data_IF_833409480787
#
_entry.id   IF_833409480787
#
_cell.length_a   1.000
_cell.length_b   1.000
_cell.length_c   1.000
_cell.angle_alpha   90.00
_cell.angle_beta   90.00
_cell.angle_gamma   90.00
#
_symmetry.space_group_name_H-M   'P 1'
#
loop_
_entity.id
_entity.type
_entity.pdbx_description
1 polymer ?
#
# COMPACT_ATOMS: atom_id res chain seq x y z
N UNK A 1 -8.66 10.49 8.63
CA UNK A 1 -7.70 9.52 8.71
C UNK A 1 -6.62 10.13 7.98
N UNK A 2 -5.95 11.15 8.32
CA UNK A 2 -5.45 12.02 7.64
C UNK A 2 -4.16 12.96 8.79
N UNK A 3 -3.36 11.93 9.38
CA UNK A 3 -2.47 12.51 10.58
C UNK A 3 -1.07 12.13 10.43
N UNK A 4 -0.42 11.29 9.81
CA UNK A 4 0.52 10.24 10.50
C UNK A 4 1.54 10.93 9.66
N UNK A 5 1.73 11.93 8.09
CA UNK A 5 2.40 12.59 7.65
C UNK A 5 2.47 14.16 8.08
N UNK A 6 2.40 14.62 9.10
CA UNK A 6 2.88 16.23 9.52
C UNK A 6 3.24 16.57 10.42
N UNK A 7 3.37 15.61 11.29
CA UNK A 7 4.85 15.76 12.33
C UNK A 7 5.86 14.72 12.59
N UNK A 8 7.01 15.49 12.85
CA UNK A 8 8.21 14.65 12.79
C UNK A 8 8.55 14.37 13.96
N UNK A 9 7.45 14.47 14.93
CA UNK A 9 8.04 14.42 16.69
C UNK A 9 6.95 13.62 17.17
N UNK A 10 6.81 12.52 17.05
CA UNK A 10 6.05 11.49 17.86
C UNK A 10 6.87 11.53 19.20
N UNK A 11 6.04 12.36 20.40
CA UNK A 11 6.38 11.97 21.94
C UNK A 11 6.41 10.57 22.67
N UNK A 12 7.77 10.09 23.15
CA UNK A 12 7.51 8.90 23.77
C UNK A 12 6.51 9.12 25.14
N UNK A 13 5.42 8.78 25.10
CA UNK A 13 4.69 8.71 26.48
C UNK A 13 4.79 8.95 27.99
N UNK A 14 6.24 7.89 28.03
CA UNK A 14 6.52 7.56 29.21
C UNK A 14 7.80 8.79 29.29
N UNK A 15 8.58 8.90 28.40
CA UNK A 15 10.04 9.42 28.65
C UNK A 15 10.00 11.00 28.25
N UNK A 16 8.76 11.64 27.69
CA UNK A 16 8.85 12.70 27.26
C UNK A 16 10.09 13.44 26.29
N UNK A 17 10.58 12.47 25.85
CA UNK A 17 11.83 12.31 24.56
C UNK A 17 11.42 12.21 23.23
N UNK A 18 11.45 13.33 22.01
CA UNK A 18 11.40 13.59 20.72
C UNK A 18 11.74 11.64 20.28
N UNK A 19 10.73 11.20 20.13
CA UNK A 19 10.83 10.10 19.16
C UNK A 19 11.43 10.24 17.74
N UNK A 20 12.60 10.28 17.29
CA UNK A 20 13.39 10.65 16.10
C UNK A 20 12.64 9.58 15.84
N UNK A 21 11.90 9.19 15.24
CA UNK A 21 11.44 7.68 14.27
C UNK A 21 11.88 8.08 13.09
N UNK A 22 13.33 8.24 12.23
CA UNK A 22 13.99 8.26 10.88
C UNK A 22 13.25 7.33 10.58
N UNK A 23 12.42 6.98 9.83
CA UNK A 23 12.09 5.47 8.65
C UNK A 23 13.53 5.55 8.27
N UNK A 24 13.62 3.82 8.79
CA UNK A 24 15.27 3.27 8.03
C UNK A 24 14.81 3.44 6.98
N UNK A 25 15.95 3.63 5.54
CA UNK A 25 16.10 3.91 4.39
C UNK A 25 15.47 2.48 3.77
N UNK A 26 16.10 1.37 4.60
CA UNK A 26 15.06 -0.12 3.82
C UNK A 26 13.62 0.26 3.57
N UNK A 27 13.18 0.71 4.73
CA UNK A 27 11.52 0.92 4.80
C UNK A 27 11.24 1.97 3.62
N UNK A 28 11.99 2.94 3.55
CA UNK A 28 11.65 3.79 2.56
C UNK A 28 11.79 3.60 1.01
N UNK A 29 13.19 2.74 0.72
CA UNK A 29 13.37 1.99 -0.36
C UNK A 29 12.05 0.71 -0.56
N UNK A 30 11.67 -0.12 -0.22
CA UNK A 30 10.79 -0.84 0.07
C UNK A 30 9.93 -0.10 -0.62
N UNK A 31 9.53 0.58 0.09
CA UNK A 31 7.70 1.67 -0.17
C UNK A 31 8.19 2.37 -1.38
N UNK A 32 9.20 3.09 -1.92
CA UNK A 32 9.45 3.44 -3.22
C UNK A 32 9.56 2.13 -4.65
N UNK A 33 10.11 1.28 -4.30
CA UNK A 33 10.10 -0.18 -5.26
C UNK A 33 8.49 -0.37 -5.71
N UNK A 34 7.76 -0.40 -4.34
CA UNK A 34 6.85 -0.91 -4.72
C UNK A 34 5.73 -0.10 -4.75
N UNK A 35 5.88 1.52 -5.24
CA UNK A 35 5.54 2.06 -5.83
C UNK A 35 5.81 2.39 -7.25
N UNK A 36 6.44 2.02 -7.48
CA UNK A 36 6.94 1.80 -9.07
C UNK A 36 6.71 0.70 -9.55
N UNK A 37 6.89 -0.50 -8.69
CA UNK A 37 6.28 -1.95 -9.48
C UNK A 37 4.90 -2.32 -8.96
N UNK A 38 4.38 -2.02 -8.55
CA UNK A 38 3.03 -1.95 -7.79
C UNK A 38 1.73 -2.93 -8.83
N UNK A 39 1.82 -2.22 -10.19
CA UNK A 39 1.23 -3.06 -11.43
C UNK A 39 1.55 -4.33 -12.10
N UNK A 40 2.86 -4.70 -11.45
CA UNK A 40 3.43 -5.77 -11.78
C UNK A 40 3.45 -6.91 -10.47
N UNK A 41 3.26 -7.96 -11.30
CA UNK A 41 3.88 -9.29 -10.31
C UNK A 41 4.59 -9.22 -9.25
N UNK A 42 4.42 -9.10 -7.60
CA UNK A 42 5.07 -8.60 -6.47
C UNK A 42 5.07 -9.59 -5.66
N UNK A 43 6.61 -10.43 -5.35
CA UNK A 43 6.47 -11.77 -4.73
C UNK A 43 7.65 -10.88 -3.31
N UNK A 44 7.67 -11.01 -1.85
CA UNK A 44 8.55 -11.28 -0.83
C UNK A 44 9.82 -11.14 -1.44
N UNK A 45 10.30 -12.37 -2.10
CA UNK A 45 11.29 -12.41 -2.82
C UNK A 45 12.16 -11.81 -3.68
N UNK A 46 11.35 -11.26 -4.74
CA UNK A 46 12.11 -10.61 -5.32
C UNK A 46 12.07 -9.21 -4.74
N UNK A 47 11.17 -8.28 -3.86
CA UNK A 47 11.59 -7.49 -2.90
C UNK A 47 12.96 -7.64 -2.07
N UNK A 48 12.75 -8.40 -1.27
CA UNK A 48 14.46 -9.12 -0.72
C UNK A 48 15.63 -9.16 -1.31
N UNK A 49 15.43 -9.59 -2.41
CA UNK A 49 16.45 -10.18 -3.27
C UNK A 49 16.79 -8.45 -4.09
N UNK A 50 16.25 -7.04 -4.26
CA UNK A 50 16.15 -6.34 -4.54
C UNK A 50 17.54 -5.43 -3.38
N UNK A 51 16.38 -5.42 -2.35
CA UNK A 51 17.07 -4.78 -1.39
C UNK A 51 18.29 -5.67 -0.39
N UNK A 52 18.84 -6.81 -0.57
CA UNK A 52 19.43 -7.62 -0.20
C UNK A 52 19.57 -7.94 1.55
N UNK A 53 18.63 -8.13 1.43
CA UNK A 53 17.86 -8.53 2.90
C UNK A 53 17.51 -9.54 3.47
N UNK A 54 16.60 -10.35 4.21
CA UNK A 54 16.17 -11.53 3.93
C UNK A 54 14.41 -11.18 4.61
N UNK A 55 13.86 -12.03 3.96
CA UNK A 55 12.49 -12.41 4.16
C UNK A 55 11.57 -11.61 5.68
N UNK A 56 11.88 -12.86 6.27
CA UNK A 56 12.14 -12.77 7.94
C UNK A 56 12.14 -11.23 8.52
N UNK A 57 13.36 -10.62 7.96
CA UNK A 57 13.87 -9.51 9.01
C UNK A 57 13.02 -8.29 8.02
N UNK A 58 12.60 -8.44 6.55
CA UNK A 58 11.82 -6.92 6.56
C UNK A 58 10.31 -7.17 6.96
N UNK A 59 9.84 -8.37 6.80
CA UNK A 59 8.11 -8.64 7.38
C UNK A 59 8.35 -7.99 8.44
N UNK A 60 9.15 -8.19 9.32
CA UNK A 60 9.29 -7.92 10.94
C UNK A 60 9.25 -6.35 10.92
N UNK A 61 10.05 -5.75 10.31
CA UNK A 61 10.76 -4.02 10.45
C UNK A 61 9.56 -3.00 10.05
N UNK A 62 8.77 -3.69 8.33
CA UNK A 62 8.17 -2.99 7.66
C UNK A 62 6.66 -2.87 8.39
N UNK A 63 6.43 -4.46 9.21
CA UNK A 63 5.09 -4.26 9.85
C UNK A 63 5.42 -3.44 11.45
N UNK A 64 6.45 -3.14 11.96
CA UNK A 64 7.30 -2.12 13.16
C UNK A 64 6.95 -0.68 12.77
N UNK A 65 7.30 -0.58 11.43
CA UNK A 65 7.18 0.98 11.22
C UNK A 65 6.18 1.78 10.02
N UNK A 66 5.38 0.65 9.66
CA UNK A 66 4.56 1.19 8.80
C UNK A 66 3.10 0.66 9.33
N UNK A 67 3.15 -0.24 10.33
CA UNK A 67 1.98 -0.56 11.25
C UNK A 67 1.22 -1.84 10.43
N UNK A 68 1.74 -2.19 8.97
CA UNK A 68 0.94 -3.54 8.17
C UNK A 68 1.58 -4.57 7.73
N UNK A 69 1.31 -5.61 6.59
CA UNK A 69 1.83 -6.64 5.89
C UNK A 69 2.40 -5.73 4.63
N UNK A 70 3.85 -6.57 4.31
CA UNK A 70 4.02 -5.03 2.62
C UNK A 70 2.81 -6.32 1.66
N UNK A 71 2.27 -7.31 2.13
CA UNK A 71 1.29 -7.52 1.20
C UNK A 71 0.05 -6.95 1.41
N UNK A 72 -0.44 -6.38 2.66
CA UNK A 72 -1.13 -5.50 2.68
C UNK A 72 -1.23 -4.05 1.86
N UNK A 73 0.34 -3.71 2.16
CA UNK A 73 0.73 -2.07 1.56
C UNK A 73 0.70 -1.97 0.16
N UNK A 74 0.94 -2.85 -0.73
CA UNK A 74 0.95 -3.44 -2.00
C UNK A 74 -0.60 -3.41 -2.53
N UNK A 75 -1.29 -3.69 -1.62
CA UNK A 75 -2.90 -4.04 -2.20
C UNK A 75 -3.56 -2.68 -1.89
N UNK A 76 -3.25 -1.44 -0.93
CA UNK A 76 -3.76 -0.46 -0.25
C UNK A 76 -3.64 0.32 -1.79
N UNK A 77 -1.94 0.37 -1.88
CA UNK A 77 -1.61 1.35 -3.09
C UNK A 77 -2.50 0.42 -4.22
N UNK A 78 -2.60 -0.74 -4.60
CA UNK A 78 -3.30 -1.15 -5.96
C UNK A 78 -4.37 -0.48 -6.03
N UNK A 79 -5.66 -0.62 -5.10
CA UNK A 79 -6.71 -0.35 -4.08
C UNK A 79 -6.63 1.45 -4.67
N UNK A 80 -5.63 2.07 -4.25
CA UNK A 80 -5.89 3.97 -4.98
C UNK A 80 -5.62 4.24 -6.16
N UNK A 81 -4.93 3.29 -6.53
CA UNK A 81 -4.34 3.69 -7.96
C UNK A 81 -5.79 3.12 -9.10
N UNK A 82 -6.73 1.93 -8.27
CA UNK A 82 -7.38 1.43 -9.15
C UNK A 82 -8.74 2.77 -9.11
N UNK A 83 -8.79 3.41 -7.54
CA UNK A 83 -9.97 4.52 -7.44
C UNK A 83 -9.17 5.61 -8.41
N UNK A 84 -8.30 5.69 -8.72
CA UNK A 84 -7.43 7.35 -9.69
C UNK A 84 -8.57 6.60 -10.81
N UNK A 85 -7.83 5.35 -11.50
CA UNK A 85 -8.64 5.20 -12.51
C UNK A 85 -10.10 4.77 -12.65
N UNK A 86 -10.61 4.87 -12.31
CA UNK A 86 -12.42 4.75 -12.34
C UNK A 86 -13.13 6.34 -12.42
N UNK A 87 -11.87 7.12 -11.58
CA UNK A 87 -12.17 8.65 -11.69
C UNK A 87 -12.07 9.09 -13.08
N UNK A 88 -10.76 8.26 -13.34
CA UNK A 88 -10.86 8.84 -15.04
C UNK A 88 -11.26 8.37 -15.79
N UNK A 89 -12.59 7.64 -15.85
CA UNK A 89 -13.02 7.05 -16.70
C UNK A 89 -13.18 5.31 -17.15
N UNK A 90 -12.25 4.83 -16.64
CA UNK A 90 -11.85 3.68 -16.81
C UNK A 90 -12.73 2.67 -16.68
N UNK A 91 -13.21 1.36 -17.20
CA UNK A 91 -13.91 0.21 -17.21
C UNK A 91 -13.67 -0.17 -16.15
N UNK A 92 -14.07 -1.45 -14.95
CA UNK A 92 -13.85 -2.19 -13.67
C UNK A 92 -12.69 -3.05 -13.90
N UNK A 93 -12.89 -3.45 -15.07
CA UNK A 93 -11.98 -4.48 -15.52
C UNK A 93 -10.71 -3.88 -15.89
N UNK A 94 -10.45 -2.73 -16.58
CA UNK A 94 -9.32 -1.37 -17.11
C UNK A 94 -8.88 -1.54 -15.66
N UNK A 95 -9.41 -1.50 -14.75
CA UNK A 95 -8.67 -0.97 -13.42
C UNK A 95 -8.47 -2.00 -12.28
N UNK A 96 -8.80 -3.03 -12.52
CA UNK A 96 -8.39 -4.29 -12.35
C UNK A 96 -6.85 -4.32 -12.45
N UNK A 97 -6.74 -4.66 -14.26
CA UNK A 97 -5.49 -5.02 -14.66
C UNK A 97 -4.42 -4.50 -14.38
N UNK A 98 -5.11 -2.78 -14.53
CA UNK A 98 -4.30 -1.98 -14.57
C UNK A 98 -3.51 -1.40 -13.52
N UNK A 99 -4.47 -1.60 -12.77
CA UNK A 99 -4.10 -1.20 -10.96
C UNK A 99 -2.86 -2.62 -10.40
N UNK A 100 -2.76 -3.46 -11.51
CA UNK A 100 -1.83 -5.12 -10.83
C UNK A 100 -2.45 -6.07 -10.23
N UNK A 101 -4.06 -6.46 -10.17
CA UNK A 101 -4.41 -7.60 -10.22
C UNK A 101 -4.44 -8.19 -11.61
N UNK A 102 -4.61 -9.38 -10.77
CA UNK A 102 -4.53 -10.55 -12.01
C UNK A 102 -6.02 -11.51 -12.04
N UNK A 103 -7.26 -10.93 -10.82
CA UNK A 103 -7.96 -11.38 -10.68
C UNK A 103 -9.03 -10.57 -10.42
N UNK A 104 -10.15 -10.41 -11.06
CA UNK A 104 -11.45 -9.15 -10.65
C UNK A 104 -12.02 -9.90 -9.36
N UNK A 105 -11.83 -10.67 -9.83
CA UNK A 105 -13.03 -11.07 -8.45
C UNK A 105 -12.28 -10.86 -6.95
N UNK A 106 -11.37 -11.08 -7.26
CA UNK A 106 -10.28 -11.06 -5.34
C UNK A 106 -10.23 -9.16 -5.79
N UNK A 107 -9.85 -8.88 -6.73
CA UNK A 107 -10.09 -6.88 -6.97
C UNK A 107 -11.44 -6.77 -6.20
N UNK A 108 -12.33 -7.20 -6.84
CA UNK A 108 -13.72 -6.61 -6.13
C UNK A 108 -13.92 -6.85 -4.64
N UNK A 109 -13.58 -8.00 -4.61
CA UNK A 109 -13.67 -8.37 -3.31
C UNK A 109 -12.53 -7.15 -2.30
N UNK A 110 -11.08 -7.16 -2.22
CA UNK A 110 -10.47 -6.36 -1.81
C UNK A 110 -10.95 -4.79 -1.87
N UNK A 111 -11.25 -4.31 -3.35
CA UNK A 111 -11.66 -2.98 -3.26
C UNK A 111 -13.23 -2.57 -2.27
N UNK A 112 -14.20 -3.17 -2.14
CA UNK A 112 -15.22 -3.67 -1.61
C UNK A 112 -14.85 -3.54 0.15
N UNK A 113 -13.34 -4.00 0.80
CA UNK A 113 -13.05 -4.38 2.03
C UNK A 113 -12.77 -3.00 2.21
N UNK A 114 -11.89 -2.31 1.48
CA UNK A 114 -11.07 -0.85 1.17
C UNK A 114 -12.11 -0.08 1.44
N UNK A 115 -12.87 0.30 0.47
CA UNK A 115 -13.66 1.29 0.50
C UNK A 115 -15.38 1.59 0.94
N UNK A 116 -15.52 0.29 1.28
CA UNK A 116 -17.09 -0.20 1.44
C UNK A 116 -17.79 -0.73 0.53
N UNK A 117 -17.57 -0.24 -0.52
CA UNK A 117 -18.43 -0.29 -1.65
C UNK A 117 -17.68 -0.91 -2.81
N UNK A 118 -18.56 -1.99 -3.55
CA UNK A 118 -17.80 -2.10 -4.84
C UNK A 118 -17.31 -1.00 -6.11
N UNK A 119 -16.73 -1.83 -7.14
CA UNK A 119 -15.78 -0.43 -8.29
C UNK A 119 -17.07 -0.31 -8.74
N UNK A 120 -17.69 -0.82 -9.24
CA UNK A 120 -18.93 -0.80 -10.46
C UNK A 120 -20.10 0.14 -9.20
N UNK A 121 -20.23 -0.10 -7.84
CA UNK A 121 -20.86 0.87 -7.17
C UNK A 121 -19.84 2.80 -7.07
N UNK A 122 -18.94 2.25 -6.95
CA UNK A 122 -17.59 3.80 -6.85
C UNK A 122 -18.06 4.16 -7.98
N UNK A 123 -18.03 3.64 -9.45
CA UNK A 123 -17.94 4.15 -10.09
C UNK A 123 -19.39 5.26 -10.96
N UNK A 124 -20.18 4.48 -10.09
CA UNK A 124 -21.49 5.02 -10.27
C UNK A 124 -22.08 6.25 -9.51
N UNK A 125 -21.44 6.58 -8.37
CA UNK A 125 -21.42 7.71 -7.52
C UNK A 125 -20.41 8.47 -8.20
N UNK A 126 -19.43 8.41 -9.26
CA UNK A 126 -19.06 9.32 -9.82
C UNK A 126 -19.58 10.16 -11.17
N UNK A 127 -20.42 9.45 -11.58
CA UNK A 127 -21.78 10.16 -12.63
C UNK A 127 -22.55 10.87 -12.19
#
# INVERSE_FOLDING_TARGET
>A
LQIILLCNDFYDAETLKPVNYKMPDMILNTMRFISENYNQKLSMKEITCMLHCSVTYLSRIFKQYVGMTVYDYITTIRIAKAQIMLREGKSVTEACFLSGFNDCSNFINKFKRATNETPSEFKKHLR
#
